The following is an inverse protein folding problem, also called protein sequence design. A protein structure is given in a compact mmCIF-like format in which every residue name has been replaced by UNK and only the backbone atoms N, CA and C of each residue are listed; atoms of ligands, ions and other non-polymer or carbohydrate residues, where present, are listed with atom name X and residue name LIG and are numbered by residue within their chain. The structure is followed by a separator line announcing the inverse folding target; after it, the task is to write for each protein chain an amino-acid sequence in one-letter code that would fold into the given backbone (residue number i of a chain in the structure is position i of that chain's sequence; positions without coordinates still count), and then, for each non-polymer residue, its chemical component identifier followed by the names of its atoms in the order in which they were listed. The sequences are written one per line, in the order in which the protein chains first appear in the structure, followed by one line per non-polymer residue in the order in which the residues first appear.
data_IF_000406556779
#
_entry.id   IF_000406556779
#
_cell.length_a   1.000
_cell.length_b   1.000
_cell.length_c   1.000
_cell.angle_alpha   90.00
_cell.angle_beta   90.00
_cell.angle_gamma   90.00
#
_symmetry.space_group_name_H-M   'P 1'
#
loop_
_entity.id
_entity.type
_entity.pdbx_description
1 polymer ?
#
# COMPACT_ATOMS: atom_id res chain seq x y z
N UNK A 1 1.94 -5.61 9.65
CA UNK A 1 2.98 -6.13 8.73
C UNK A 1 3.95 -5.16 8.34
N UNK A 2 4.73 -5.25 7.61
CA UNK A 2 5.99 -3.96 7.19
C UNK A 2 6.19 -4.62 5.39
N UNK A 3 5.42 -3.67 4.64
CA UNK A 3 6.26 -3.90 3.64
C UNK A 3 7.63 -3.47 3.37
N UNK A 4 8.24 -3.98 2.16
CA UNK A 4 9.32 -3.92 1.68
C UNK A 4 9.87 -2.76 1.60
N UNK A 5 11.00 -2.52 1.26
CA UNK A 5 11.71 -0.93 1.33
C UNK A 5 10.77 -0.47 -0.04
N UNK A 6 11.10 1.20 -0.10
CA UNK A 6 10.54 2.03 -1.03
C UNK A 6 10.84 1.46 -2.53
N UNK A 7 12.64 1.11 -2.51
CA UNK A 7 13.05 0.29 -3.38
C UNK A 7 12.70 -0.90 -3.92
N UNK A 8 12.07 -1.63 -3.22
CA UNK A 8 11.90 -2.93 -3.79
C UNK A 8 10.24 -2.73 -4.02
N UNK A 9 9.40 -2.08 -3.68
CA UNK A 9 8.09 -1.71 -3.89
C UNK A 9 8.24 -0.82 -5.27
N UNK A 10 8.97 -0.08 -5.31
CA UNK A 10 9.39 0.61 -6.53
C UNK A 10 9.89 -0.48 -7.57
N UNK A 11 10.16 -1.60 -7.95
CA UNK A 11 10.93 -2.03 -8.80
C UNK A 11 9.81 -2.97 -9.15
N UNK A 12 8.33 -2.94 -8.67
CA UNK A 12 7.54 -3.15 -9.59
C UNK A 12 6.61 -2.44 -10.43
N UNK A 13 7.40 -2.14 -11.17
CA UNK A 13 6.89 -1.10 -12.68
C UNK A 13 5.46 -1.66 -13.06
N UNK A 14 5.52 -3.18 -13.34
CA UNK A 14 4.01 -3.42 -13.61
C UNK A 14 2.81 -3.56 -12.56
N UNK A 15 3.12 -3.22 -11.33
CA UNK A 15 2.11 -3.25 -10.47
C UNK A 15 0.97 -2.18 -10.38
N UNK A 16 -0.22 -2.39 -11.13
CA UNK A 16 -1.06 -1.73 -11.23
C UNK A 16 -2.22 -1.61 -9.99
N UNK A 17 -2.48 -2.19 -9.10
CA UNK A 17 -3.39 -2.92 -8.64
C UNK A 17 -3.28 -3.23 -6.95
N UNK A 18 -2.99 -2.40 -5.46
CA UNK A 18 -3.17 -2.99 -4.57
C UNK A 18 -4.38 -3.51 -4.04
N UNK A 19 -4.93 -4.62 -3.24
CA UNK A 19 -5.84 -4.87 -2.98
C UNK A 19 -5.79 -5.46 -1.60
N UNK A 20 -6.14 -4.98 -0.42
CA UNK A 20 -5.58 -5.33 1.03
C UNK A 20 -6.97 -5.66 1.66
N UNK A 21 -7.50 -7.10 0.94
CA UNK A 21 -8.95 -6.81 1.40
C UNK A 21 -8.41 -8.22 2.90
N UNK A 22 -8.93 -7.92 4.16
CA UNK A 22 -9.40 -8.01 5.27
C UNK A 22 -7.93 -7.42 6.24
N UNK A 23 -7.44 -6.96 6.41
CA UNK A 23 -6.43 -6.61 7.33
C UNK A 23 -6.42 -5.15 8.18
N UNK A 24 -7.18 -5.16 9.09
CA UNK A 24 -7.52 -3.47 9.53
C UNK A 24 -5.68 -2.93 10.34
N UNK A 25 -5.05 -3.63 10.24
CA UNK A 25 -3.38 -3.48 10.73
C UNK A 25 -3.09 -2.63 9.42
N UNK A 26 -3.12 -3.14 8.15
CA UNK A 26 -2.35 -2.81 7.10
C UNK A 26 -3.55 -0.80 6.66
N UNK A 27 -5.24 -1.16 7.04
CA UNK A 27 -5.47 0.08 6.62
C UNK A 27 -4.68 1.44 7.51
N UNK A 28 -4.80 1.17 8.61
CA UNK A 28 -4.01 2.36 9.83
C UNK A 28 -2.84 2.33 9.04
N UNK A 29 -1.89 1.64 8.56
CA UNK A 29 -0.46 1.81 8.18
C UNK A 29 -0.31 2.38 6.52
N UNK A 30 -1.62 1.72 5.78
CA UNK A 30 -1.18 2.39 4.52
C UNK A 30 -2.10 3.30 4.15
N UNK A 31 -2.87 4.08 5.02
CA UNK A 31 -3.45 5.14 5.01
C UNK A 31 -3.23 5.82 4.23
N UNK A 32 -4.23 6.73 2.92
CA UNK A 32 -3.67 7.95 2.21
C UNK A 32 -3.05 8.90 3.26
N UNK A 33 -2.06 9.22 2.59
CA UNK A 33 -1.70 10.57 3.41
C UNK A 33 -0.70 10.43 4.39
N UNK A 34 -1.60 9.74 5.51
CA UNK A 34 -0.86 9.29 6.87
C UNK A 34 -0.21 8.22 7.14
N UNK A 35 -0.85 7.40 6.61
CA UNK A 35 -0.31 6.26 6.64
C UNK A 35 1.10 5.96 6.84
N UNK A 36 2.02 5.10 8.01
CA UNK A 36 3.80 5.03 7.99
C UNK A 36 4.17 4.41 6.38
N UNK A 37 3.38 3.43 5.92
CA UNK A 37 3.90 2.90 4.61
C UNK A 37 3.18 3.35 3.28
N UNK A 38 2.51 4.63 3.16
CA UNK A 38 1.84 5.35 2.17
C UNK A 38 3.18 5.56 1.53
N UNK A 39 4.10 5.88 1.31
CA UNK A 39 5.25 6.47 0.79
C UNK A 39 5.70 4.67 -0.10
N UNK A 40 5.51 3.86 0.64
CA UNK A 40 6.18 2.50 -0.09
C UNK A 40 5.34 2.46 -1.40
N UNK A 41 3.91 2.25 -1.06
CA UNK A 41 2.73 1.91 -2.20
C UNK A 41 2.01 3.71 -3.06
N UNK A 42 2.53 4.85 -3.03
CA UNK A 42 2.19 5.77 -3.62
C UNK A 42 2.10 5.79 -4.95
N UNK A 43 2.56 5.41 -5.54
CA UNK A 43 3.43 5.08 -6.83
C UNK A 43 2.46 4.02 -7.39
N UNK A 44 1.52 3.65 -6.70
CA UNK A 44 0.60 2.13 -7.93
C UNK A 44 -1.03 3.22 -7.98
N UNK A 45 -1.13 3.02 -9.02
CA UNK A 45 -2.31 3.59 -9.41
C UNK A 45 -3.80 3.29 -9.12
N UNK A 46 -4.02 2.38 -8.78
CA UNK A 46 -5.07 1.91 -8.00
C UNK A 46 -4.91 0.78 -6.56
N UNK A 47 -5.44 1.94 -5.66
CA UNK A 47 -5.06 1.42 -3.84
C UNK A 47 -6.32 0.84 -3.66
N UNK A 48 -6.78 -0.14 -3.24
CA UNK A 48 -7.93 -0.38 -2.63
C UNK A 48 -7.47 -0.66 -1.32
N UNK A 49 -7.91 0.32 0.05
CA UNK A 49 -7.45 -0.20 1.35
C UNK A 49 -9.32 0.24 1.73
N UNK A 50 -10.25 -0.36 1.12
CA UNK A 50 -11.34 -0.48 1.78
C UNK A 50 -12.28 -1.60 2.78
N UNK A 51 -12.34 -1.60 3.97
CA UNK A 51 -13.30 -2.50 4.78
C UNK A 51 -14.96 -1.53 4.58
N UNK A 52 -15.93 -1.48 3.84
CA UNK A 52 -17.04 -1.33 4.05
C UNK A 52 -18.02 -2.34 4.50
#
# INVERSE_FOLDING_TARGET
MYLPSVDVMGSFSKLEIIDNFRCPQLKTRCERESGPEWSKISHIPHICINYR
#
